data_IF_042324449929
#
_entry.id   IF_042324449929
#
_cell.length_a   1.000
_cell.length_b   1.000
_cell.length_c   1.000
_cell.angle_alpha   90.00
_cell.angle_beta   90.00
_cell.angle_gamma   90.00
#
_symmetry.space_group_name_H-M   'P 1'
#
loop_
_entity.id
_entity.type
_entity.pdbx_description
1 polymer ?
#
# COMPACT_ATOMS: atom_id res chain seq x y z
N UNK A 1 -18.00 66.24 -17.67
CA UNK A 1 -18.48 66.33 -19.29
C UNK A 1 -17.24 65.80 -20.27
N UNK A 2 -17.40 65.30 -21.32
CA UNK A 2 -16.81 64.85 -22.47
C UNK A 2 -16.25 63.34 -22.06
N UNK A 3 -16.45 62.22 -23.20
CA UNK A 3 -16.17 61.13 -22.91
C UNK A 3 -15.18 60.88 -24.16
N UNK A 4 -14.00 59.95 -24.09
CA UNK A 4 -13.84 58.78 -25.61
C UNK A 4 -13.71 57.49 -24.80
N UNK A 5 -14.30 56.79 -25.74
CA UNK A 5 -14.14 55.92 -26.86
C UNK A 5 -13.20 54.74 -26.45
N UNK A 6 -14.67 53.57 -26.19
CA UNK A 6 -13.99 51.93 -26.44
C UNK A 6 -13.24 51.92 -27.73
N UNK A 7 -12.38 51.08 -27.69
CA UNK A 7 -11.47 50.21 -28.96
C UNK A 7 -11.31 49.01 -28.63
N UNK A 8 -12.42 48.18 -29.24
CA UNK A 8 -12.46 46.56 -29.32
C UNK A 8 -11.54 45.95 -30.06
N UNK A 9 -10.61 45.03 -29.99
CA UNK A 9 -9.75 44.63 -30.87
C UNK A 9 -10.02 43.21 -30.52
N UNK A 10 -10.77 42.30 -31.59
CA UNK A 10 -10.77 40.63 -31.53
C UNK A 10 -9.73 40.78 -32.50
N UNK A 11 -8.82 39.50 -32.12
CA UNK A 11 -7.97 38.84 -33.14
C UNK A 11 -8.89 37.35 -33.46
N UNK A 12 -8.45 37.30 -34.70
CA UNK A 12 -8.78 36.09 -35.42
C UNK A 12 -8.35 34.73 -35.16
N UNK A 13 -9.32 33.39 -34.88
CA UNK A 13 -9.51 32.56 -34.86
C UNK A 13 -8.59 31.37 -35.78
N UNK A 14 -7.33 30.70 -35.70
CA UNK A 14 -6.53 30.63 -36.68
C UNK A 14 -6.91 28.95 -36.30
N UNK A 15 -8.01 28.40 -37.26
CA UNK A 15 -7.81 26.90 -37.64
C UNK A 15 -6.81 26.05 -38.66
N UNK A 16 -6.12 25.29 -38.46
CA UNK A 16 -5.03 24.22 -38.86
C UNK A 16 -5.94 23.20 -38.99
N UNK A 17 -5.22 22.80 -40.32
CA UNK A 17 -6.24 21.47 -40.17
C UNK A 17 -5.29 20.08 -40.28
N UNK A 18 -6.43 18.99 -40.15
CA UNK A 18 -5.93 17.25 -40.09
C UNK A 18 -4.62 17.70 -41.43
N UNK A 19 -3.52 16.53 -40.80
CA UNK A 19 -2.92 16.51 -42.04
C UNK A 19 -2.33 14.39 -41.05
N UNK A 20 -2.73 13.61 -42.55
CA UNK A 20 -2.26 12.21 -42.19
C UNK A 20 -1.63 11.74 -43.07
N UNK A 21 -0.51 10.97 -42.81
CA UNK A 21 0.51 10.31 -43.33
C UNK A 21 0.43 8.92 -43.17
N UNK A 22 0.96 8.29 -44.53
CA UNK A 22 -0.47 6.76 -44.31
C UNK A 22 1.57 6.08 -44.62
N UNK A 23 0.99 4.62 -44.06
CA UNK A 23 2.20 3.56 -43.46
C UNK A 23 3.52 3.75 -43.97
N UNK A 24 4.29 2.95 -43.51
CA UNK A 24 3.63 1.35 -43.94
C UNK A 24 4.03 0.05 -42.96
N UNK A 25 3.42 -1.14 -43.07
CA UNK A 25 3.62 -2.52 -43.21
C UNK A 25 4.70 -2.86 -41.83
N UNK A 26 4.15 -3.71 -40.59
CA UNK A 26 3.99 -4.98 -40.40
C UNK A 26 5.56 -5.86 -40.26
N UNK A 27 5.99 -6.07 -39.31
CA UNK A 27 7.13 -6.98 -39.36
C UNK A 27 6.54 -7.96 -38.19
N UNK A 28 5.74 -9.01 -37.75
CA UNK A 28 5.36 -9.59 -36.73
C UNK A 28 6.25 -10.73 -36.69
N UNK A 29 7.13 -10.52 -35.53
CA UNK A 29 7.71 -11.50 -35.43
C UNK A 29 7.50 -12.86 -34.46
N UNK A 30 7.18 -13.62 -35.32
CA UNK A 30 6.37 -15.12 -34.51
C UNK A 30 7.46 -15.80 -33.97
N UNK A 31 6.36 -15.52 -32.76
CA UNK A 31 7.13 -16.27 -31.20
C UNK A 31 6.57 -17.83 -31.44
N UNK A 32 7.66 -18.73 -31.90
CA UNK A 32 6.82 -20.19 -31.98
C UNK A 32 6.80 -20.84 -30.51
N UNK A 33 5.58 -21.30 -30.43
CA UNK A 33 4.98 -21.93 -29.13
C UNK A 33 5.86 -23.09 -29.44
N UNK A 34 6.54 -23.25 -27.53
CA UNK A 34 7.02 -24.76 -27.30
C UNK A 34 6.42 -25.51 -26.92
N UNK A 35 5.88 -26.72 -27.91
CA UNK A 35 5.12 -27.89 -27.24
C UNK A 35 5.47 -28.39 -25.92
N UNK A 36 4.88 -29.11 -25.30
CA UNK A 36 5.38 -30.43 -24.34
C UNK A 36 4.97 -31.26 -24.66
N UNK A 37 6.29 -32.28 -24.89
CA UNK A 37 6.25 -33.69 -25.10
C UNK A 37 6.33 -34.39 -23.73
N UNK A 38 5.93 -36.26 -24.14
CA UNK A 38 4.83 -36.57 -23.21
C UNK A 38 5.68 -37.29 -21.84
N UNK A 39 4.84 -37.71 -21.09
CA UNK A 39 5.27 -38.50 -19.65
C UNK A 39 5.10 -39.74 -19.90
N UNK A 40 6.60 -40.07 -18.75
CA UNK A 40 7.11 -41.08 -18.60
C UNK A 40 6.70 -42.04 -17.24
N UNK A 41 5.77 -42.74 -17.44
CA UNK A 41 5.12 -43.62 -16.25
C UNK A 41 6.53 -44.57 -15.55
N UNK A 42 6.74 -45.28 -14.64
CA UNK A 42 7.15 -46.38 -13.90
C UNK A 42 6.98 -46.36 -12.36
N UNK A 43 6.50 -47.28 -12.63
CA UNK A 43 6.50 -48.91 -11.72
C UNK A 43 6.10 -48.10 -9.82
N UNK A 44 5.39 -49.11 -9.65
CA UNK A 44 4.81 -49.71 -8.48
C UNK A 44 6.43 -50.34 -7.80
N UNK A 45 6.25 -50.22 -6.33
CA UNK A 45 6.64 -51.13 -5.43
C UNK A 45 6.29 -51.07 -4.15
N UNK A 46 5.94 -52.00 -3.43
CA UNK A 46 4.92 -51.99 -2.26
C UNK A 46 6.23 -52.13 -1.12
N UNK A 47 5.61 -52.28 -0.04
CA UNK A 47 6.59 -51.84 1.45
C UNK A 47 7.26 -52.88 1.78
N UNK A 48 7.68 -52.68 3.10
CA UNK A 48 7.62 -53.66 3.91
C UNK A 48 7.28 -53.13 5.57
N UNK A 49 6.63 -53.66 6.13
CA UNK A 49 6.47 -53.01 7.20
C UNK A 49 7.44 -53.49 8.30
N UNK A 50 7.27 -52.56 9.47
CA UNK A 50 7.95 -53.15 10.27
C UNK A 50 7.17 -52.39 11.36
N UNK A 51 6.98 -53.21 12.61
CA UNK A 51 6.13 -53.06 14.01
C UNK A 51 7.48 -52.42 15.07
N UNK A 52 6.81 -51.48 15.56
CA UNK A 52 7.86 -51.44 16.22
C UNK A 52 7.40 -50.24 17.80
N UNK A 53 6.55 -51.34 18.99
CA UNK A 53 6.52 -50.10 20.16
C UNK A 53 7.02 -49.32 20.73
N UNK A 54 6.87 -48.38 21.08
CA UNK A 54 7.66 -47.04 21.95
C UNK A 54 6.73 -45.85 22.27
N UNK A 55 5.91 -46.29 23.46
CA UNK A 55 5.41 -44.98 24.16
C UNK A 55 6.40 -44.02 24.39
N UNK A 56 6.54 -42.67 24.21
CA UNK A 56 7.27 -41.37 25.14
C UNK A 56 5.80 -40.35 24.82
N UNK A 57 5.31 -39.62 26.26
CA UNK A 57 5.05 -38.48 26.18
C UNK A 57 5.68 -37.47 25.49
N UNK A 58 6.10 -36.88 24.67
CA UNK A 58 6.29 -35.77 24.03
C UNK A 58 5.56 -34.12 24.10
N UNK A 59 6.21 -33.67 25.23
CA UNK A 59 5.51 -32.30 25.45
C UNK A 59 5.42 -31.51 24.43
N UNK A 60 4.60 -31.01 24.09
CA UNK A 60 4.36 -30.08 23.01
C UNK A 60 5.25 -28.42 23.67
N UNK A 61 6.63 -28.48 23.24
CA UNK A 61 7.39 -27.32 23.50
C UNK A 61 6.37 -26.39 22.62
N UNK A 62 5.56 -25.80 23.18
CA UNK A 62 4.67 -24.30 22.37
C UNK A 62 6.10 -23.37 22.32
N UNK A 63 6.45 -23.35 21.36
CA UNK A 63 7.81 -21.94 21.19
C UNK A 63 6.82 -20.75 21.31
N UNK A 64 7.24 -20.67 22.72
CA UNK A 64 7.10 -18.97 23.22
C UNK A 64 7.64 -18.47 22.06
N UNK A 65 7.40 -18.00 20.41
CA UNK A 65 7.77 -16.83 19.83
C UNK A 65 7.97 -15.44 20.39
N UNK A 66 9.49 -15.10 20.75
CA UNK A 66 10.03 -14.10 21.41
C UNK A 66 9.32 -12.49 20.32
N UNK A 67 7.45 -12.27 20.45
CA UNK A 67 7.43 -11.44 20.14
C UNK A 67 7.96 -10.20 21.23
N UNK A 68 9.33 -9.49 20.47
CA UNK A 68 9.48 -8.18 20.89
C UNK A 68 7.94 -7.25 21.35
N UNK A 69 7.82 -7.02 22.66
CA UNK A 69 6.90 -6.34 22.83
C UNK A 69 7.09 -5.12 22.78
N UNK A 70 7.10 -4.60 21.42
CA UNK A 70 6.71 -3.26 21.00
C UNK A 70 5.32 -3.11 21.56
N UNK A 71 5.25 -2.38 22.78
CA UNK A 71 3.78 -1.53 23.27
C UNK A 71 2.98 -0.37 22.71
N UNK A 72 1.85 -0.25 22.16
CA UNK A 72 1.88 0.36 21.32
C UNK A 72 0.62 1.58 22.47
N UNK A 73 -0.10 2.29 22.61
CA UNK A 73 -0.89 2.92 23.48
C UNK A 73 -2.99 2.32 23.24
N UNK A 74 -2.84 1.88 22.12
CA UNK A 74 -3.75 0.75 22.00
C UNK A 74 -3.24 -0.77 21.97
N UNK A 75 -3.71 -1.49 22.95
CA UNK A 75 -3.48 -2.81 23.02
C UNK A 75 -4.56 -3.98 23.06
N UNK A 76 -5.24 -3.46 22.16
CA UNK A 76 -6.76 -4.74 21.94
C UNK A 76 -5.99 -5.68 21.70
N UNK A 77 -6.34 -6.93 22.17
CA UNK A 77 -6.18 -7.84 21.30
C UNK A 77 -6.44 -8.24 20.08
N UNK A 78 -6.07 -9.50 19.52
CA UNK A 78 -6.58 -9.75 17.82
C UNK A 78 -7.47 -10.29 17.86
N UNK A 79 -8.81 -10.63 19.27
CA UNK A 79 -10.09 -10.92 19.03
C UNK A 79 -11.01 -10.07 19.62
N UNK A 80 -10.45 -9.10 19.70
CA UNK A 80 -11.17 -7.79 19.86
C UNK A 80 -11.07 -6.76 18.42
N UNK A 81 -9.74 -6.70 17.81
CA UNK A 81 -9.27 -6.16 16.42
C UNK A 81 -10.82 -7.58 15.46
N UNK A 82 -10.55 -8.62 15.40
CA UNK A 82 -11.63 -9.49 14.62
C UNK A 82 -13.42 -9.00 15.12
N UNK A 83 -13.59 -8.55 15.83
CA UNK A 83 -14.98 -8.41 16.03
C UNK A 83 -15.14 -6.27 15.74
N UNK A 84 -14.42 -5.48 15.37
CA UNK A 84 -14.12 -4.49 15.05
C UNK A 84 -13.34 -3.70 13.37
N UNK A 85 -13.07 -4.69 13.19
CA UNK A 85 -12.05 -4.87 11.93
C UNK A 85 -13.26 -5.52 10.65
N UNK A 86 -13.42 -5.49 9.58
CA UNK A 86 -13.40 -6.49 8.60
C UNK A 86 -12.71 -7.55 8.45
N UNK A 87 -12.52 -8.51 7.70
CA UNK A 87 -11.88 -9.45 7.32
C UNK A 87 -10.13 -8.90 6.65
N UNK A 88 -10.64 -8.12 5.77
CA UNK A 88 -9.52 -7.69 4.83
C UNK A 88 -8.59 -6.86 5.30
N UNK A 89 -9.39 -5.89 6.33
CA UNK A 89 -8.76 -4.86 6.95
C UNK A 89 -7.80 -5.77 8.53
N UNK A 90 -8.44 -6.81 9.04
CA UNK A 90 -7.42 -7.00 10.05
C UNK A 90 -6.63 -7.86 9.29
N UNK A 91 -6.39 -8.95 8.08
CA UNK A 91 -5.49 -9.08 7.04
C UNK A 91 -4.20 -8.53 6.94
N UNK A 92 -4.30 -6.95 6.60
CA UNK A 92 -3.65 -5.93 6.11
C UNK A 92 -3.04 -5.16 7.70
N UNK A 93 -3.93 -4.78 8.48
CA UNK A 93 -3.51 -4.07 9.80
C UNK A 93 -2.92 -5.42 10.99
N UNK A 94 -2.93 -6.39 10.77
CA UNK A 94 -2.66 -7.53 12.01
C UNK A 94 -1.95 -8.28 11.25
N UNK A 95 -2.10 -9.25 10.02
CA UNK A 95 -1.25 -10.17 9.31
C UNK A 95 -0.13 -9.53 8.47
N UNK A 96 -0.52 -8.18 8.16
CA UNK A 96 0.64 -7.44 7.38
C UNK A 96 0.71 -7.26 5.86
N UNK A 97 -0.62 -8.42 5.27
CA UNK A 97 -0.89 -8.51 4.01
C UNK A 97 -0.77 -6.66 3.33
N UNK A 98 -1.26 -7.26 2.30
CA UNK A 98 -1.39 -6.30 1.17
C UNK A 98 -1.99 -6.25 0.36
N UNK A 99 -2.96 -5.27 0.34
CA UNK A 99 -3.82 -5.17 -0.90
C UNK A 99 -3.69 -5.26 -2.53
N UNK A 100 -3.88 -5.98 -3.52
CA UNK A 100 -3.81 -5.79 -4.95
C UNK A 100 -3.09 -4.40 -5.67
N UNK A 101 -2.34 -4.26 -6.42
CA UNK A 101 -2.28 -2.97 -6.50
C UNK A 101 -3.20 -2.16 -7.64
N UNK A 102 -3.77 -1.03 -7.64
CA UNK A 102 -5.02 -0.12 -8.26
C UNK A 102 -6.44 -0.72 -7.52
N UNK A 103 -6.61 -1.39 -6.82
CA UNK A 103 -7.71 -1.70 -6.55
C UNK A 103 -8.40 -0.83 -5.01
N UNK A 104 -7.02 -0.29 -4.68
CA UNK A 104 -7.55 0.48 -3.60
C UNK A 104 -8.69 2.15 -3.57
N UNK A 105 -9.20 2.13 -2.74
CA UNK A 105 -9.84 3.28 -2.60
C UNK A 105 -9.76 4.96 -2.79
N UNK A 106 -8.25 4.81 -2.05
CA UNK A 106 -7.61 6.09 -2.50
C UNK A 106 -6.52 6.15 -2.98
N UNK A 107 -6.42 5.14 -3.81
CA UNK A 107 -5.18 5.69 -4.59
C UNK A 107 -5.19 6.55 -6.16
N UNK A 108 -6.48 7.08 -6.24
CA UNK A 108 -7.06 7.71 -7.58
C UNK A 108 -7.82 8.83 -6.49
N UNK A 109 -7.51 9.01 -5.12
CA UNK A 109 -8.14 10.41 -4.14
C UNK A 109 -7.42 11.43 -4.25
N UNK A 110 -7.77 12.53 -4.60
CA UNK A 110 -6.53 13.39 -4.22
C UNK A 110 -7.95 14.72 -4.22
N UNK A 111 -7.68 14.61 -2.90
CA UNK A 111 -8.84 15.73 -2.06
C UNK A 111 -8.25 17.23 -1.71
N UNK A 112 -8.52 18.39 -1.95
CA UNK A 112 -7.81 19.56 -1.76
C UNK A 112 -7.81 19.72 -0.44
N UNK A 113 -8.36 19.07 0.92
CA UNK A 113 -7.98 18.86 2.22
C UNK A 113 -8.50 17.69 2.74
N UNK A 114 -7.97 17.42 4.00
CA UNK A 114 -8.84 16.23 4.83
C UNK A 114 -7.87 15.14 5.58
N UNK A 115 -7.85 14.83 6.31
CA UNK A 115 -7.03 13.72 6.71
C UNK A 115 -7.06 12.00 6.44
N UNK A 116 -6.43 11.22 6.04
CA UNK A 116 -6.52 10.08 6.41
C UNK A 116 -5.90 9.28 7.86
N UNK A 117 -7.19 8.87 8.41
CA UNK A 117 -6.93 8.24 9.52
C UNK A 117 -6.28 6.92 9.41
N UNK A 118 -6.49 6.19 10.37
CA UNK A 118 -6.01 4.92 10.75
C UNK A 118 -7.02 3.89 10.65
N UNK A 119 -7.53 3.05 9.74
CA UNK A 119 -8.74 2.44 9.68
C UNK A 119 -9.28 1.61 10.64
N UNK A 120 -8.11 1.13 11.48
CA UNK A 120 -8.17 0.24 12.96
C UNK A 120 -8.71 1.30 14.55
N UNK A 121 -7.55 2.51 14.53
CA UNK A 121 -7.52 2.89 15.78
C UNK A 121 -8.12 4.83 15.60
N UNK A 122 -8.09 4.96 14.28
CA UNK A 122 -8.97 6.12 13.82
C UNK A 122 -8.47 7.25 14.07
N UNK A 123 -6.94 6.86 14.49
CA UNK A 123 -6.05 7.90 14.59
C UNK A 123 -5.39 8.52 13.24
N UNK A 124 -5.17 9.52 13.47
CA UNK A 124 -4.79 10.93 12.39
C UNK A 124 -3.40 10.47 11.65
N UNK A 125 -3.12 9.89 10.40
CA UNK A 125 -1.81 9.32 9.73
C UNK A 125 -1.30 10.47 8.94
N UNK A 126 -2.29 10.74 7.93
CA UNK A 126 -1.85 11.68 6.87
C UNK A 126 -2.41 12.78 6.27
N UNK A 127 -2.08 14.05 6.22
CA UNK A 127 -3.28 14.86 5.28
C UNK A 127 -3.53 14.99 4.01
N UNK A 128 -4.38 15.14 3.15
CA UNK A 128 -4.03 15.75 1.81
C UNK A 128 -3.25 16.23 1.13
N UNK A 129 -2.79 17.19 1.59
CA UNK A 129 -1.48 18.11 0.90
C UNK A 129 -0.38 16.94 1.09
N UNK A 130 0.20 15.87 1.84
CA UNK A 130 1.24 14.93 1.99
C UNK A 130 0.98 14.25 0.53
N UNK A 131 -0.54 14.08 0.16
CA UNK A 131 -0.57 12.84 -1.10
C UNK A 131 0.10 13.35 -2.11
N UNK A 132 0.73 12.19 -2.99
CA UNK A 132 1.26 12.56 -4.34
C UNK A 132 0.81 11.74 -5.18
N UNK A 133 1.15 11.86 -6.46
CA UNK A 133 1.14 10.72 -7.70
C UNK A 133 1.99 10.07 -7.87
N UNK A 134 2.60 9.14 -7.51
CA UNK A 134 3.80 7.94 -7.71
C UNK A 134 3.66 7.53 -8.56
N UNK A 135 2.28 6.69 -9.31
CA UNK A 135 2.06 5.53 -10.35
C UNK A 135 2.73 4.17 -9.14
N UNK A 136 2.73 4.21 -8.35
CA UNK A 136 3.03 2.53 -7.93
C UNK A 136 1.26 1.48 -7.86
N UNK A 137 0.75 2.31 -7.68
CA UNK A 137 -0.39 1.23 -7.45
C UNK A 137 -1.87 1.50 -6.25
N UNK A 138 -0.98 2.16 -5.69
CA UNK A 138 -1.14 2.29 -3.67
C UNK A 138 -1.21 4.04 -3.51
N UNK A 139 -2.17 4.54 -2.58
CA UNK A 139 -2.22 5.67 -2.08
C UNK A 139 -0.87 5.89 -1.90
N UNK A 140 0.08 7.13 -1.91
CA UNK A 140 1.52 7.30 -2.02
C UNK A 140 1.67 8.83 -0.63
N UNK A 141 1.91 8.84 -0.23
CA UNK A 141 2.39 10.06 0.67
C UNK A 141 3.83 10.65 0.75
N UNK A 142 4.46 11.81 0.79
CA UNK A 142 5.51 12.07 0.92
C UNK A 142 5.95 12.43 2.34
N UNK A 143 5.02 12.44 3.66
CA UNK A 143 5.12 12.69 4.48
C UNK A 143 3.85 12.36 5.51
N UNK A 144 4.13 12.15 6.81
CA UNK A 144 3.01 12.07 8.01
C UNK A 144 2.81 12.84 8.78
N UNK A 145 1.73 13.21 9.38
CA UNK A 145 1.88 13.97 10.62
C UNK A 145 2.45 13.18 11.68
N UNK A 146 3.41 14.54 12.49
CA UNK A 146 4.44 13.84 13.24
C UNK A 146 4.34 13.14 14.08
N UNK A 147 4.61 12.20 14.59
CA UNK A 147 4.28 11.19 15.52
C UNK A 147 3.72 10.40 14.88
N UNK A 148 2.80 10.40 13.87
CA UNK A 148 1.71 9.23 13.87
C UNK A 148 2.55 8.00 13.10
N UNK A 149 3.55 7.46 12.49
CA UNK A 149 3.99 6.63 11.89
C UNK A 149 5.13 6.02 12.47
N UNK A 150 5.34 4.88 12.27
CA UNK A 150 6.56 4.21 13.07
C UNK A 150 7.23 3.56 11.99
N UNK A 151 8.59 3.14 11.92
CA UNK A 151 9.17 2.68 11.00
C UNK A 151 10.20 1.35 11.81
N UNK A 152 9.87 0.47 11.04
CA UNK A 152 10.71 -0.44 11.09
C UNK A 152 11.31 -1.26 10.03
N UNK A 153 12.90 -1.47 9.99
CA UNK A 153 13.91 -1.99 9.29
C UNK A 153 13.55 -3.68 9.07
N UNK A 154 13.37 -3.59 8.14
CA UNK A 154 12.92 -5.30 7.43
C UNK A 154 14.25 -5.46 6.29
N UNK A 155 15.41 -5.95 7.09
CA UNK A 155 16.05 -7.01 6.22
C UNK A 155 16.42 -7.61 5.38
N UNK A 156 15.36 -9.01 5.51
CA UNK A 156 14.98 -10.20 5.01
C UNK A 156 15.34 -10.00 3.16
N UNK A 157 15.42 -11.15 3.26
CA UNK A 157 15.88 -11.66 1.75
C UNK A 157 16.49 -10.13 0.69
N UNK A 158 18.02 -9.86 1.54
CA UNK A 158 19.25 -9.55 1.18
C UNK A 158 18.07 -7.87 0.45
N UNK A 159 17.26 -7.05 0.88
CA UNK A 159 16.43 -6.08 0.39
C UNK A 159 16.04 -5.46 1.72
N UNK A 160 16.90 -4.05 1.81
CA UNK A 160 16.54 -3.37 3.04
C UNK A 160 14.94 -2.35 2.67
N UNK A 161 13.80 -3.09 3.54
CA UNK A 161 13.03 -2.12 3.30
C UNK A 161 12.09 -1.96 4.47
N UNK A 162 11.77 -0.29 5.12
CA UNK A 162 11.60 -0.13 6.22
C UNK A 162 9.71 0.00 5.94
N UNK A 163 9.37 -0.91 7.01
CA UNK A 163 7.81 -1.04 6.99
C UNK A 163 7.33 0.30 7.74
N UNK A 164 6.42 0.69 7.45
CA UNK A 164 5.42 1.66 8.37
C UNK A 164 4.40 0.97 8.94
N UNK A 165 3.93 1.43 10.06
CA UNK A 165 3.06 0.86 11.22
C UNK A 165 2.66 2.28 11.55
N UNK A 166 1.03 2.19 12.01
CA UNK A 166 0.81 3.12 12.90
C UNK A 166 1.24 2.84 14.25
N UNK A 167 1.39 4.55 14.86
CA UNK A 167 2.49 4.81 16.13
C UNK A 167 1.43 4.24 17.73
N UNK A 168 0.25 4.58 17.32
CA UNK A 168 -0.86 4.31 18.12
C UNK A 168 -1.21 2.93 18.12
N UNK A 169 -1.58 2.34 17.33
CA UNK A 169 -2.33 0.26 17.70
C UNK A 169 -1.53 -0.72 17.29
N UNK A 170 -0.48 -0.04 16.32
CA UNK A 170 0.83 -1.01 15.45
C UNK A 170 0.42 -1.15 14.31
N UNK A 171 -0.45 -1.07 13.87
CA UNK A 171 -1.46 -1.45 12.15
C UNK A 171 -0.41 -1.18 11.00
N UNK A 172 0.02 -2.16 10.57
CA UNK A 172 0.39 -2.47 9.68
C UNK A 172 0.10 -1.58 8.33
N UNK A 173 0.81 -0.29 7.92
CA UNK A 173 0.14 0.33 6.41
C UNK A 173 0.63 -0.27 5.22
N UNK A 174 2.02 0.20 5.21
CA UNK A 174 2.72 -0.47 3.78
C UNK A 174 4.60 -0.28 4.34
N UNK A 175 4.93 0.36 3.37
CA UNK A 175 6.46 0.66 3.35
C UNK A 175 6.80 1.90 2.43
N UNK A 176 8.24 2.67 3.05
CA UNK A 176 8.59 3.49 2.68
C UNK A 176 9.78 3.40 1.87
N UNK A 177 10.01 4.18 1.40
CA UNK A 177 11.05 4.04 0.40
C UNK A 177 11.51 5.58 0.26
N UNK A 178 13.10 5.64 0.12
CA UNK A 178 13.46 7.11 0.18
C UNK A 178 14.55 7.09 -1.16
N UNK A 179 14.86 8.34 -1.37
CA UNK A 179 16.11 8.48 -2.71
C UNK A 179 15.58 7.93 -3.98
N UNK A 180 14.12 8.37 -4.25
CA UNK A 180 13.69 7.91 -5.49
C UNK A 180 13.64 8.70 -6.76
N UNK A 181 13.90 10.37 -6.26
CA UNK A 181 14.14 11.32 -6.95
C UNK A 181 12.59 11.92 -7.31
N UNK A 182 11.16 11.56 -6.34
CA UNK A 182 10.45 12.62 -6.36
C UNK A 182 10.65 13.83 -6.43
N UNK A 183 9.55 14.91 -6.75
CA UNK A 183 9.42 16.24 -6.45
C UNK A 183 9.03 16.55 -5.50
N UNK A 184 9.04 16.10 -4.13
CA UNK A 184 8.65 16.31 -3.03
C UNK A 184 10.04 16.72 -1.87
N UNK A 185 9.40 17.39 -1.43
CA UNK A 185 10.21 18.11 -0.33
C UNK A 185 10.90 17.13 0.40
N UNK A 186 10.44 15.63 0.79
CA UNK A 186 11.26 15.15 1.99
C UNK A 186 12.17 13.61 0.68
N UNK A 187 11.88 13.53 -0.66
CA UNK A 187 12.39 12.58 -1.50
C UNK A 187 11.97 11.38 -1.03
N UNK A 188 10.90 10.85 0.39
CA UNK A 188 10.20 9.81 0.51
C UNK A 188 8.82 9.40 0.03
N UNK A 189 8.84 8.18 -0.24
CA UNK A 189 7.32 7.71 -0.82
C UNK A 189 6.55 6.88 0.45
N UNK A 190 6.04 7.33 1.04
CA UNK A 190 4.91 6.09 1.97
C UNK A 190 4.69 5.55 0.96
N UNK A 191 4.58 4.28 0.76
CA UNK A 191 3.44 3.10 -0.20
C UNK A 191 2.34 2.37 0.75
N UNK A 192 0.97 3.01 0.93
CA UNK A 192 0.41 3.01 2.11
C UNK A 192 -1.16 1.71 1.31
N UNK A 193 -1.01 0.73 1.92
CA UNK A 193 -2.81 0.35 1.96
C UNK A 193 -3.77 0.94 1.63
N UNK A 194 -4.65 1.50 0.77
CA UNK A 194 -5.81 1.74 0.90
C UNK A 194 -6.79 2.05 2.18
N UNK A 195 -6.55 0.08 2.28
CA UNK A 195 -7.60 -0.56 3.42
C UNK A 195 -7.23 0.12 4.86
N UNK A 196 -5.94 0.14 4.91
CA UNK A 196 -5.19 0.40 6.13
C UNK A 196 -5.96 2.09 6.29
N UNK A 197 -6.48 2.76 5.45
CA UNK A 197 -7.01 4.02 5.71
C UNK A 197 -8.33 4.16 5.84
N UNK A 198 -8.33 5.52 6.39
CA UNK A 198 -10.10 5.97 6.41
C UNK A 198 -9.85 7.35 6.15
N UNK A 199 -10.84 7.99 5.22
CA UNK A 199 -10.68 9.75 4.72
C UNK A 199 -11.65 10.33 5.22
N UNK A 200 -11.27 11.46 6.22
CA UNK A 200 -11.98 12.34 6.73
C UNK A 200 -12.00 13.68 6.27
N UNK A 201 -13.27 14.56 5.78
CA UNK A 201 -12.79 15.45 4.57
C UNK A 201 -13.28 16.79 6.20
N UNK A 202 -13.17 16.92 7.22
CA UNK A 202 -13.88 17.84 7.98
C UNK A 202 -12.38 18.12 9.46
N UNK A 203 -11.69 16.99 9.20
CA UNK A 203 -10.93 17.11 10.69
C UNK A 203 -9.69 18.00 9.89
N UNK A 204 -9.59 19.13 10.81
CA UNK A 204 -8.74 19.36 10.85
C UNK A 204 -7.77 18.82 12.24
N UNK A 205 -6.12 18.67 11.81
CA UNK A 205 -5.27 17.92 12.18
C UNK A 205 -4.58 18.86 13.65
N UNK A 206 -5.90 19.14 14.36
CA UNK A 206 -5.89 19.48 15.61
C UNK A 206 -5.78 18.09 16.48
N UNK A 207 -4.21 17.34 16.62
CA UNK A 207 -4.19 16.98 17.23
C UNK A 207 -4.87 16.74 18.88
N UNK A 208 -5.14 15.70 19.75
CA UNK A 208 -6.05 15.58 20.47
C UNK A 208 -5.28 15.58 22.01
N UNK A 209 -4.25 16.33 22.23
CA UNK A 209 -3.49 16.45 23.24
C UNK A 209 -4.19 16.33 24.59
N UNK A 210 -4.52 15.33 25.00
CA UNK A 210 -4.96 14.99 26.32
C UNK A 210 -4.57 15.86 27.37
N UNK A 211 -5.15 16.77 27.62
CA UNK A 211 -5.19 17.45 29.03
C UNK A 211 -5.06 17.01 30.36
#
# INVERSE_FOLDING_TARGET
MRPQTLRSLQAPLRQLTLAKPAGPARHYSIFTRKTPGPASSKTLRAAPTLPFLGALFGSSSSSKDTTENMSYPDNRSDEQWRTVLNPEQFRILREKGTEPAGTGEYDKHYPSKGVYNCAGCDAPLYTADHKFKSGCGWPAYFDSIPGAVKRHVDNTFGMKRTEIVCNNCGGHLGHVFEGEGFPTPTDERHCVNSISLRFSEDADPKVKSKA
#
